data_IF_489361208885
#
_entry.id   IF_489361208885
#
_cell.length_a   1.000
_cell.length_b   1.000
_cell.length_c   1.000
_cell.angle_alpha   90.00
_cell.angle_beta   90.00
_cell.angle_gamma   90.00
#
_symmetry.space_group_name_H-M   'P 1'
#
loop_
_entity.id
_entity.type
_entity.pdbx_description
1 polymer ?
#
# COMPACT_ATOMS: atom_id res chain seq x y z
N UNK A 1 -35.17 34.21 -10.14
CA UNK A 1 -33.87 34.48 -10.78
C UNK A 1 -33.05 34.21 -9.96
N UNK A 2 -32.64 32.63 -9.27
CA UNK A 2 -32.19 32.06 -8.37
C UNK A 2 -31.86 30.67 -8.27
N UNK A 3 -31.05 29.48 -8.31
CA UNK A 3 -29.52 29.52 -8.65
C UNK A 3 -29.40 28.13 -8.75
N UNK A 4 -29.23 27.56 -9.90
CA UNK A 4 -29.33 25.96 -10.35
C UNK A 4 -27.31 25.80 -9.93
N UNK A 5 -26.97 25.11 -9.07
CA UNK A 5 -25.93 24.64 -8.82
C UNK A 5 -25.45 23.68 -7.69
N UNK A 6 -26.54 22.94 -7.23
CA UNK A 6 -26.80 21.64 -6.45
C UNK A 6 -26.07 20.52 -7.06
N UNK A 7 -26.54 19.89 -8.26
CA UNK A 7 -25.62 18.84 -8.78
C UNK A 7 -23.60 18.81 -9.30
N UNK A 8 -22.99 19.99 -8.86
CA UNK A 8 -21.98 20.49 -8.76
C UNK A 8 -21.20 19.89 -7.42
N UNK A 9 -22.06 20.48 -6.58
CA UNK A 9 -21.54 20.83 -5.45
C UNK A 9 -21.59 19.00 -4.80
N UNK A 10 -22.46 18.42 -5.33
CA UNK A 10 -22.72 16.64 -5.25
C UNK A 10 -21.19 15.79 -5.50
N UNK A 11 -21.25 16.65 -6.79
CA UNK A 11 -20.01 15.68 -7.82
C UNK A 11 -18.46 15.81 -7.09
N UNK A 12 -18.43 17.52 -6.65
CA UNK A 12 -17.24 17.97 -6.32
C UNK A 12 -16.82 16.96 -4.58
N UNK A 13 -17.98 16.65 -4.02
CA UNK A 13 -17.44 16.10 -2.57
C UNK A 13 -17.43 14.65 -3.36
N UNK A 14 -17.83 14.24 -4.29
CA UNK A 14 -17.88 12.94 -4.92
C UNK A 14 -16.22 12.70 -5.07
N UNK A 15 -15.68 13.22 -5.68
CA UNK A 15 -14.20 13.55 -6.36
C UNK A 15 -13.20 13.83 -5.41
N UNK A 16 -13.99 14.37 -3.98
CA UNK A 16 -12.98 14.35 -3.36
C UNK A 16 -12.59 13.56 -2.50
N UNK A 17 -13.93 12.35 -2.09
CA UNK A 17 -13.63 11.68 -1.51
C UNK A 17 -12.75 10.42 -1.50
N UNK A 18 -12.82 10.07 -3.49
CA UNK A 18 -12.57 8.87 -4.10
C UNK A 18 -11.04 9.62 -3.87
N UNK A 19 -10.29 10.67 -4.48
CA UNK A 19 -8.71 11.49 -4.13
C UNK A 19 -8.39 11.08 -2.28
N UNK A 20 -8.97 10.79 -1.82
CA UNK A 20 -8.49 11.16 -0.04
C UNK A 20 -8.52 9.59 -0.08
N UNK A 21 -8.92 8.52 -0.85
CA UNK A 21 -9.34 7.21 -0.24
C UNK A 21 -7.61 6.32 -1.08
N UNK A 22 -7.54 7.21 -2.06
CA UNK A 22 -5.77 6.94 -3.00
C UNK A 22 -4.51 7.18 -2.22
N UNK A 23 -4.83 8.60 -1.28
CA UNK A 23 -3.69 9.23 -0.68
C UNK A 23 -2.99 8.66 0.87
N UNK A 24 -3.20 7.60 1.18
CA UNK A 24 -2.59 6.91 1.96
C UNK A 24 -1.70 6.19 1.94
N UNK A 25 -1.14 6.23 0.47
CA UNK A 25 0.08 5.14 -0.39
C UNK A 25 1.33 5.76 0.76
N UNK A 26 1.28 6.71 0.71
CA UNK A 26 2.53 7.68 1.48
C UNK A 26 2.69 7.58 2.71
N UNK A 27 2.15 7.18 3.72
CA UNK A 27 2.18 7.41 4.92
C UNK A 27 3.37 6.42 5.78
N UNK A 28 4.33 6.74 6.18
CA UNK A 28 5.47 5.97 6.97
C UNK A 28 5.28 4.97 7.83
N UNK A 29 5.31 4.06 7.67
CA UNK A 29 5.25 2.73 8.92
C UNK A 29 6.13 3.21 10.22
N UNK A 30 5.01 2.91 11.10
CA UNK A 30 5.55 2.81 12.84
C UNK A 30 5.42 1.88 13.03
N UNK A 31 6.13 1.66 14.37
CA UNK A 31 5.99 0.21 15.29
C UNK A 31 4.83 0.22 15.77
N UNK A 32 4.32 -1.27 15.26
CA UNK A 32 3.00 -1.79 16.10
C UNK A 32 1.92 -1.86 14.94
N UNK A 33 2.74 -0.90 13.57
CA UNK A 33 1.26 -1.25 12.39
C UNK A 33 1.82 -2.40 12.00
N UNK A 34 0.90 -3.28 11.43
CA UNK A 34 0.70 -3.75 10.51
C UNK A 34 1.14 -4.12 9.59
N UNK A 35 2.44 -4.91 9.23
CA UNK A 35 2.67 -4.65 7.73
C UNK A 35 2.00 -4.59 6.63
N UNK A 36 1.94 -3.87 5.72
CA UNK A 36 0.96 -4.15 4.34
C UNK A 36 1.78 -5.36 3.56
N UNK A 37 0.34 -6.13 2.84
CA UNK A 37 0.51 -7.92 1.85
C UNK A 37 1.42 -7.19 0.85
N UNK A 38 2.15 -8.00 0.32
CA UNK A 38 3.07 -7.60 -1.01
C UNK A 38 3.34 -8.80 -1.37
N UNK A 39 3.30 -8.99 -2.65
CA UNK A 39 3.80 -9.84 -3.53
C UNK A 39 5.25 -10.07 -4.58
N UNK A 40 6.35 -10.78 -3.85
CA UNK A 40 7.23 -9.87 -4.74
C UNK A 40 7.51 -11.75 -5.52
N UNK A 41 8.88 -11.62 -6.74
CA UNK A 41 9.08 -12.89 -7.74
C UNK A 41 10.68 -13.22 -7.01
N UNK A 42 10.64 -14.73 -6.32
CA UNK A 42 11.85 -15.18 -5.82
C UNK A 42 12.85 -15.43 -7.01
N UNK A 43 13.95 -15.81 -6.84
CA UNK A 43 15.07 -15.85 -7.78
C UNK A 43 14.83 -16.85 -8.59
N UNK A 44 13.80 -17.87 -8.41
CA UNK A 44 13.42 -18.91 -9.74
C UNK A 44 11.82 -17.97 -10.23
N UNK A 45 11.71 -17.34 -10.32
CA UNK A 45 10.55 -16.49 -11.10
C UNK A 45 9.64 -16.80 -10.03
N UNK A 46 9.02 -17.35 -9.35
CA UNK A 46 7.87 -17.87 -8.53
C UNK A 46 7.37 -16.56 -7.51
N UNK A 47 6.41 -16.75 -7.38
CA UNK A 47 5.69 -14.96 -6.77
C UNK A 47 5.50 -15.60 -5.11
N UNK A 48 6.11 -15.01 -4.29
CA UNK A 48 6.05 -15.23 -3.16
C UNK A 48 5.26 -14.20 -2.31
N UNK A 49 4.55 -14.23 -1.52
CA UNK A 49 2.95 -13.30 -0.78
C UNK A 49 3.56 -13.13 0.97
N UNK A 50 3.47 -12.66 1.44
CA UNK A 50 4.01 -11.72 2.98
C UNK A 50 2.95 -12.88 3.64
N UNK A 51 1.48 -12.98 3.30
CA UNK A 51 0.69 -13.55 4.04
C UNK A 51 1.38 -15.21 4.33
N UNK A 52 1.40 -15.67 2.84
CA UNK A 52 1.68 -17.25 3.12
C UNK A 52 2.86 -17.24 3.97
N UNK A 53 4.05 -16.65 4.09
CA UNK A 53 5.26 -16.73 5.04
C UNK A 53 4.83 -16.66 6.12
N UNK A 54 4.05 -15.71 6.76
CA UNK A 54 3.41 -15.47 8.29
C UNK A 54 2.61 -16.32 8.52
N UNK A 55 1.80 -17.37 7.70
CA UNK A 55 1.24 -18.47 7.81
C UNK A 55 2.03 -19.80 8.49
N UNK A 56 3.19 -19.27 7.77
CA UNK A 56 4.07 -20.51 7.93
C UNK A 56 5.49 -20.30 8.91
N UNK A 57 5.41 -19.51 10.01
CA UNK A 57 6.71 -18.52 10.11
C UNK A 57 6.33 -17.63 11.40
N UNK A 58 6.97 -17.79 12.57
CA UNK A 58 6.48 -16.78 14.19
C UNK A 58 7.11 -15.44 13.54
N UNK A 59 7.93 -15.18 12.78
CA UNK A 59 8.63 -13.96 12.12
C UNK A 59 9.18 -13.46 10.82
N UNK A 60 9.03 -12.15 10.67
CA UNK A 60 9.54 -12.15 8.80
C UNK A 60 10.47 -11.27 9.14
N UNK A 61 11.95 -10.82 8.94
CA UNK A 61 12.49 -9.85 8.41
C UNK A 61 12.90 -9.30 6.97
N UNK A 62 12.41 -8.13 6.80
CA UNK A 62 12.25 -7.86 4.85
C UNK A 62 13.54 -6.65 5.38
N UNK A 63 14.58 -6.95 4.39
CA UNK A 63 15.82 -6.18 3.69
C UNK A 63 15.56 -5.29 2.64
N UNK A 64 15.42 -3.64 2.43
CA UNK A 64 16.01 -3.94 1.61
C UNK A 64 17.18 -3.18 1.04
N UNK A 65 17.61 -3.72 -0.01
CA UNK A 65 18.88 -3.18 -0.53
C UNK A 65 19.10 -2.79 -1.85
N UNK A 66 19.87 -2.54 -2.41
CA UNK A 66 19.74 -1.73 -3.57
C UNK A 66 20.42 -2.49 -4.59
N UNK A 67 21.06 -3.36 -4.52
CA UNK A 67 21.79 -4.43 -5.28
C UNK A 67 21.69 -6.14 -4.03
N UNK A 68 21.69 -7.21 -4.26
CA UNK A 68 21.19 -8.19 -4.02
C UNK A 68 22.98 -8.32 -4.39
N UNK A 69 23.16 -9.57 -3.47
CA UNK A 69 25.04 -10.28 -3.25
C UNK A 69 26.23 -8.83 -2.94
N UNK A 70 25.67 -7.88 -2.62
CA UNK A 70 26.85 -6.48 -2.23
C UNK A 70 27.07 -6.69 -0.60
N UNK A 71 28.43 -6.68 -0.54
CA UNK A 71 29.05 -6.50 1.12
C UNK A 71 28.44 -5.34 1.51
N UNK A 72 27.71 -5.70 2.31
CA UNK A 72 26.62 -4.28 3.06
C UNK A 72 27.92 -3.39 3.68
#
# INVERSE_FOLDING_TARGET
>A
MTRRHLPLLGLMVLVLAVGALAAERDKPLAVGDRAPDFTLVDQNGKPVKLADVLARREAVVVAFYLKADSPG
#
